data_IF_042907294842
#
_entry.id   IF_042907294842
#
_cell.length_a   1.000
_cell.length_b   1.000
_cell.length_c   1.000
_cell.angle_alpha   90.00
_cell.angle_beta   90.00
_cell.angle_gamma   90.00
#
_symmetry.space_group_name_H-M   'P 1'
#
loop_
_entity.id
_entity.type
_entity.pdbx_description
1 polymer ?
#
# COMPACT_ATOMS: atom_id res chain seq x y z
N UNK A 1 -17.63 -49.09 21.41
CA UNK A 1 -19.50 -49.00 21.83
C UNK A 1 -20.24 -48.23 21.34
N UNK A 2 -21.29 -49.01 20.55
CA UNK A 2 -22.12 -48.02 19.76
C UNK A 2 -22.76 -46.73 20.72
N UNK A 3 -22.79 -45.58 19.75
CA UNK A 3 -24.01 -45.26 18.39
C UNK A 3 -23.70 -44.09 18.49
N UNK A 4 -23.58 -43.95 16.71
CA UNK A 4 -24.87 -43.10 15.91
C UNK A 4 -25.08 -43.32 14.41
N UNK A 5 -26.36 -43.94 14.20
CA UNK A 5 -26.48 -44.17 12.92
C UNK A 5 -25.86 -42.80 11.79
N UNK A 6 -25.10 -43.06 10.87
CA UNK A 6 -25.32 -41.97 9.53
C UNK A 6 -26.59 -42.99 9.04
N UNK A 7 -27.84 -42.25 8.82
CA UNK A 7 -28.87 -42.54 8.90
C UNK A 7 -28.19 -42.55 6.75
N UNK A 8 -28.11 -43.51 5.89
CA UNK A 8 -28.13 -43.92 5.10
C UNK A 8 -29.15 -43.64 4.20
N UNK A 9 -29.62 -42.40 4.40
CA UNK A 9 -29.99 -41.58 2.97
C UNK A 9 -30.45 -42.83 1.93
N UNK A 10 -30.93 -43.59 1.02
CA UNK A 10 -30.52 -44.31 0.01
C UNK A 10 -30.54 -43.37 -0.98
N UNK A 11 -29.05 -42.87 -1.27
CA UNK A 11 -29.08 -42.44 -2.66
C UNK A 11 -29.44 -42.62 -3.98
N UNK A 12 -30.84 -42.01 -4.30
CA UNK A 12 -31.91 -42.72 -5.80
C UNK A 12 -30.99 -42.70 -6.84
N UNK A 13 -31.15 -44.29 -7.19
CA UNK A 13 -31.00 -44.30 -8.46
C UNK A 13 -31.13 -43.48 -9.74
N UNK A 14 -30.16 -42.89 -10.22
CA UNK A 14 -30.03 -42.11 -11.24
C UNK A 14 -29.78 -42.36 -12.27
N UNK A 15 -31.47 -42.63 -13.44
CA UNK A 15 -31.18 -43.12 -14.95
C UNK A 15 -30.47 -44.47 -15.06
N UNK A 16 -31.23 -45.09 -13.91
CA UNK A 16 -30.93 -46.99 -13.40
C UNK A 16 -29.26 -47.24 -13.00
N UNK A 17 -28.14 -46.18 -13.72
CA UNK A 17 -26.93 -46.26 -12.77
C UNK A 17 -27.02 -46.31 -11.08
N UNK A 18 -26.23 -47.75 -10.56
CA UNK A 18 -26.17 -48.01 -9.84
C UNK A 18 -24.70 -46.77 -8.61
N UNK A 19 -25.77 -46.39 -7.66
CA UNK A 19 -24.93 -45.45 -6.52
C UNK A 19 -23.65 -46.39 -6.38
N UNK A 20 -22.24 -45.58 -6.53
CA UNK A 20 -20.99 -45.97 -6.24
C UNK A 20 -20.50 -45.93 -5.13
N UNK A 21 -20.50 -44.44 -4.68
CA UNK A 21 -19.95 -43.87 -3.60
C UNK A 21 -20.52 -42.34 -3.21
N UNK A 22 -20.24 -41.39 -1.91
CA UNK A 22 -20.29 -40.41 -1.68
C UNK A 22 -18.91 -39.61 -2.40
N UNK A 23 -18.86 -38.95 -2.92
CA UNK A 23 -17.72 -37.73 -3.72
C UNK A 23 -16.99 -36.83 -2.06
N UNK A 24 -16.37 -37.39 -1.78
CA UNK A 24 -15.39 -37.71 -0.61
C UNK A 24 -13.98 -36.36 -1.20
N UNK A 25 -13.79 -35.01 0.12
CA UNK A 25 -12.61 -34.48 -0.44
C UNK A 25 -11.34 -35.08 -0.82
N UNK A 26 -11.29 -35.05 -2.24
CA UNK A 26 -9.62 -34.92 -2.12
C UNK A 26 -8.75 -33.90 -2.44
N UNK A 27 -7.55 -34.57 -2.26
CA UNK A 27 -6.26 -33.69 -1.64
C UNK A 27 -6.55 -32.13 -2.45
N UNK A 28 -6.78 -32.14 -3.52
CA UNK A 28 -6.88 -31.46 -5.16
C UNK A 28 -8.55 -30.62 -4.61
N UNK A 29 -9.50 -31.03 -3.91
CA UNK A 29 -10.61 -30.08 -3.94
C UNK A 29 -10.93 -30.58 -2.66
N UNK A 30 -10.35 -29.72 -1.99
CA UNK A 30 -11.23 -29.40 -0.59
C UNK A 30 -12.56 -28.78 -0.46
N UNK A 31 -13.31 -30.24 0.17
CA UNK A 31 -15.12 -29.25 0.05
C UNK A 31 -15.07 -29.15 -1.30
N UNK A 32 -15.25 -30.67 -1.76
CA UNK A 32 -15.93 -29.71 -3.28
C UNK A 32 -18.00 -29.54 -3.27
N UNK A 33 -17.95 -28.47 -4.12
CA UNK A 33 -19.41 -27.97 -4.36
C UNK A 33 -19.95 -28.53 -5.27
N UNK A 34 -20.64 -29.31 -5.70
CA UNK A 34 -21.98 -29.62 -6.41
C UNK A 34 -22.08 -28.38 -7.94
N UNK A 35 -22.35 -28.35 -8.66
CA UNK A 35 -22.46 -27.51 -9.78
C UNK A 35 -23.53 -28.22 -10.69
N UNK A 36 -22.99 -28.85 -11.84
CA UNK A 36 -24.23 -29.93 -12.55
C UNK A 36 -23.69 -31.19 -12.73
N UNK A 37 -24.33 -31.64 -13.79
CA UNK A 37 -24.11 -33.42 -14.16
C UNK A 37 -24.30 -33.23 -15.41
N UNK A 38 -23.64 -33.65 -16.40
CA UNK A 38 -24.07 -33.40 -17.91
C UNK A 38 -23.69 -35.06 -18.30
N UNK A 39 -24.50 -36.11 -18.57
CA UNK A 39 -24.62 -37.52 -18.65
C UNK A 39 -23.63 -38.16 -17.49
N UNK A 40 -22.52 -39.04 -17.48
CA UNK A 40 -21.45 -38.88 -16.89
C UNK A 40 -20.62 -38.05 -16.12
N UNK A 41 -20.59 -37.10 -16.78
CA UNK A 41 -19.57 -35.62 -16.12
C UNK A 41 -20.21 -34.95 -14.87
N UNK A 42 -19.53 -35.37 -13.86
CA UNK A 42 -20.09 -34.61 -12.58
C UNK A 42 -19.07 -33.75 -12.68
N UNK A 43 -19.44 -32.21 -12.72
CA UNK A 43 -18.83 -30.95 -12.63
C UNK A 43 -19.29 -30.35 -11.28
N UNK A 44 -17.48 -29.94 -10.29
CA UNK A 44 -17.65 -29.79 -9.05
C UNK A 44 -16.92 -28.42 -9.32
N UNK A 45 -16.96 -27.50 -8.08
CA UNK A 45 -15.80 -26.84 -8.07
C UNK A 45 -15.58 -26.55 -6.61
N UNK A 46 -14.08 -25.67 -6.01
CA UNK A 46 -13.80 -25.69 -5.03
C UNK A 46 -14.62 -25.01 -3.81
N UNK A 47 -15.00 -24.61 -3.07
CA UNK A 47 -15.88 -24.27 -1.73
C UNK A 47 -14.91 -22.82 -1.72
N UNK A 48 -15.57 -22.32 -2.22
CA UNK A 48 -15.07 -20.52 -1.72
C UNK A 48 -15.39 -20.07 -0.51
N UNK A 49 -14.86 -19.11 0.16
CA UNK A 49 -15.25 -18.93 1.34
C UNK A 49 -16.47 -18.21 2.10
N UNK A 50 -16.79 -17.67 0.83
CA UNK A 50 -18.58 -17.70 1.14
C UNK A 50 -19.46 -18.69 1.52
N UNK A 51 -19.13 -19.58 0.54
CA UNK A 51 -19.97 -20.92 0.61
C UNK A 51 -20.27 -21.74 1.67
N UNK A 52 -21.95 -21.67 2.29
CA UNK A 52 -22.42 -22.62 3.59
C UNK A 52 -21.53 -23.85 3.10
N UNK A 53 -21.26 -24.71 4.48
CA UNK A 53 -20.78 -26.20 4.16
C UNK A 53 -21.85 -27.03 2.59
N UNK A 54 -21.11 -27.47 2.05
CA UNK A 54 -21.76 -28.38 0.62
C UNK A 54 -22.36 -29.42 1.77
N UNK A 55 -23.56 -30.09 1.09
CA UNK A 55 -23.94 -31.32 0.86
C UNK A 55 -23.12 -32.12 0.63
N UNK A 56 -22.95 -33.65 0.88
CA UNK A 56 -22.43 -34.83 0.41
C UNK A 56 -23.19 -35.28 -1.51
N UNK A 57 -22.04 -35.11 -2.20
CA UNK A 57 -22.07 -35.40 -3.56
C UNK A 57 -22.04 -36.48 -4.19
N UNK A 58 -23.67 -37.59 -4.20
CA UNK A 58 -23.46 -38.80 -5.05
C UNK A 58 -23.17 -38.87 -5.89
N UNK A 59 -22.13 -39.58 -6.21
CA UNK A 59 -21.52 -40.58 -7.47
C UNK A 59 -21.90 -41.90 -7.59
N UNK A 60 -22.28 -41.77 -9.26
CA UNK A 60 -22.56 -43.34 -9.91
C UNK A 60 -21.36 -44.02 -10.40
N UNK A 61 -21.74 -45.39 -10.63
CA UNK A 61 -21.11 -45.82 -11.74
C UNK A 61 -20.91 -45.30 -13.08
N UNK A 62 -20.01 -45.42 -13.69
CA UNK A 62 -18.92 -44.77 -15.20
C UNK A 62 -19.73 -42.99 -14.87
N UNK A 63 -19.54 -42.37 -13.22
CA UNK A 63 -19.43 -41.05 -13.61
C UNK A 63 -17.59 -40.65 -13.18
N UNK A 64 -17.58 -39.47 -13.94
CA UNK A 64 -16.44 -38.78 -14.39
C UNK A 64 -16.71 -37.63 -13.37
N UNK A 65 -15.31 -37.60 -12.32
CA UNK A 65 -15.96 -35.90 -11.84
C UNK A 65 -14.60 -34.72 -12.23
N UNK A 66 -15.35 -33.80 -12.63
CA UNK A 66 -14.33 -32.88 -13.70
C UNK A 66 -14.43 -31.80 -12.69
N UNK A 67 -13.42 -30.78 -11.67
CA UNK A 67 -12.99 -30.09 -11.39
C UNK A 67 -12.85 -28.52 -11.93
N UNK A 68 -13.51 -27.80 -11.88
CA UNK A 68 -13.29 -26.32 -12.09
C UNK A 68 -12.57 -25.76 -11.82
N UNK A 69 -11.67 -25.11 -12.55
CA UNK A 69 -9.90 -24.51 -12.02
C UNK A 69 -10.82 -23.47 -11.48
N UNK A 70 -10.16 -22.57 -10.15
CA UNK A 70 -10.70 -21.28 -9.36
C UNK A 70 -9.25 -20.58 -9.48
N UNK A 71 -9.80 -19.25 -9.62
CA UNK A 71 -8.76 -18.18 -9.89
C UNK A 71 -9.35 -16.96 -9.27
N UNK A 72 -8.86 -16.14 -7.97
CA UNK A 72 -8.67 -15.23 -7.06
C UNK A 72 -8.34 -13.92 -7.76
N UNK A 73 -7.17 -14.08 -7.62
CA UNK A 73 -6.57 -13.08 -8.73
C UNK A 73 -5.91 -12.58 -9.80
N UNK A 74 -5.78 -11.88 -11.09
CA UNK A 74 -4.88 -11.78 -11.76
C UNK A 74 -3.44 -10.55 -11.59
N UNK A 75 -2.46 -11.19 -12.47
CA UNK A 75 -1.42 -10.21 -12.36
C UNK A 75 -1.18 -8.91 -13.12
N UNK A 76 -0.78 -8.07 -12.56
CA UNK A 76 -0.83 -6.64 -13.51
C UNK A 76 1.09 -6.85 -13.77
N UNK A 77 1.61 -7.27 -15.14
CA UNK A 77 2.85 -7.02 -14.98
C UNK A 77 3.43 -5.73 -16.10
N UNK A 78 4.59 -5.69 -15.55
CA UNK A 78 5.53 -4.67 -16.12
C UNK A 78 5.69 -4.76 -17.81
N UNK A 79 6.30 -4.19 -18.75
CA UNK A 79 6.57 -4.85 -19.92
C UNK A 79 7.54 -5.51 -20.58
N UNK A 80 8.63 -5.92 -19.52
CA UNK A 80 9.47 -6.65 -19.55
C UNK A 80 9.08 -8.41 -18.99
N UNK A 81 7.96 -8.84 -18.59
CA UNK A 81 7.64 -9.41 -17.29
C UNK A 81 6.60 -10.87 -17.84
N UNK A 82 6.42 -10.97 -19.29
CA UNK A 82 5.82 -12.07 -20.01
C UNK A 82 5.85 -13.47 -19.22
N UNK A 83 5.81 -13.97 -18.04
CA UNK A 83 6.09 -14.99 -17.65
C UNK A 83 7.32 -15.73 -16.64
N UNK A 84 7.67 -14.06 -15.99
CA UNK A 84 8.64 -13.87 -14.86
C UNK A 84 7.70 -13.33 -13.54
N UNK A 85 7.89 -13.98 -12.39
CA UNK A 85 7.32 -13.11 -11.23
C UNK A 85 8.37 -11.64 -11.17
N UNK A 86 9.49 -11.70 -11.68
CA UNK A 86 10.18 -10.52 -11.65
C UNK A 86 9.93 -9.30 -11.84
N UNK A 87 8.60 -9.36 -12.65
CA UNK A 87 7.61 -8.15 -13.74
C UNK A 87 6.92 -7.86 -13.17
N UNK A 88 6.44 -8.86 -11.78
CA UNK A 88 5.06 -8.24 -11.04
C UNK A 88 5.02 -6.85 -10.62
N UNK A 89 3.97 -6.00 -10.74
CA UNK A 89 3.86 -4.75 -10.28
C UNK A 89 2.71 -5.13 -9.16
N UNK A 90 1.84 -5.85 -9.21
CA UNK A 90 1.02 -5.73 -8.29
C UNK A 90 -0.25 -7.41 -8.54
N UNK A 91 -0.66 -7.92 -7.79
CA UNK A 91 -2.04 -8.70 -7.76
C UNK A 91 -3.82 -8.08 -7.90
N UNK A 92 -4.36 -8.07 -8.34
CA UNK A 92 -5.34 -7.72 -8.51
C UNK A 92 -6.53 -8.66 -8.13
N UNK A 93 -7.31 -8.70 -6.94
CA UNK A 93 -8.41 -8.99 -6.69
C UNK A 93 -9.65 -9.09 -8.04
N UNK A 94 -9.72 -10.49 -8.37
CA UNK A 94 -11.01 -10.56 -9.59
C UNK A 94 -12.00 -10.84 -9.05
N UNK A 95 -13.67 -10.91 -9.26
CA UNK A 95 -14.48 -11.77 -9.00
C UNK A 95 -15.25 -11.94 -10.83
N UNK A 96 -16.18 -12.56 -10.38
CA UNK A 96 -17.13 -13.24 -11.14
C UNK A 96 -18.16 -12.46 -11.33
N UNK A 97 -18.44 -11.78 -12.87
CA UNK A 97 -19.65 -10.91 -12.67
C UNK A 97 -20.86 -11.54 -13.88
N UNK A 98 -20.65 -12.73 -14.96
CA UNK A 98 -21.61 -13.43 -15.50
C UNK A 98 -21.34 -14.54 -16.32
N UNK A 99 -21.77 -15.27 -16.63
CA UNK A 99 -21.14 -16.71 -17.48
C UNK A 99 -22.02 -17.35 -18.67
N UNK A 100 -21.22 -17.32 -19.75
CA UNK A 100 -21.89 -17.86 -21.21
C UNK A 100 -21.45 -18.77 -21.53
N UNK A 101 -21.95 -19.82 -22.38
CA UNK A 101 -21.53 -21.06 -22.89
C UNK A 101 -20.12 -20.95 -23.64
N UNK A 102 -18.93 -21.50 -22.98
CA UNK A 102 -17.71 -21.53 -23.06
C UNK A 102 -16.58 -19.96 -22.65
N UNK A 103 -17.56 -19.24 -21.98
CA UNK A 103 -16.80 -17.92 -21.79
C UNK A 103 -17.29 -18.13 -20.03
N UNK A 104 -16.31 -17.35 -19.02
CA UNK A 104 -16.62 -16.48 -17.74
C UNK A 104 -16.04 -15.36 -17.94
N UNK A 105 -16.63 -14.48 -17.56
CA UNK A 105 -16.55 -13.15 -17.27
C UNK A 105 -16.24 -12.89 -15.95
N UNK A 106 -14.81 -11.87 -15.45
CA UNK A 106 -14.83 -11.80 -14.22
C UNK A 106 -14.48 -9.91 -14.54
N UNK A 107 -14.13 -9.72 -13.33
CA UNK A 107 -13.81 -7.71 -12.93
C UNK A 107 -13.07 -7.69 -11.88
N UNK A 108 -12.78 -6.65 -11.83
CA UNK A 108 -11.96 -6.52 -10.10
C UNK A 108 -12.41 -5.69 -9.55
N UNK A 109 -12.20 -6.40 -8.51
CA UNK A 109 -12.74 -5.89 -6.77
C UNK A 109 -12.52 -4.04 -7.07
N UNK A 110 -13.64 -4.04 -6.77
CA UNK A 110 -13.76 -2.08 -6.77
C UNK A 110 -13.30 -2.02 -5.29
N UNK A 111 -12.64 -0.67 -5.05
CA UNK A 111 -12.27 -0.04 -4.27
C UNK A 111 -13.75 0.21 -3.25
N UNK A 112 -13.32 -0.29 -1.54
CA UNK A 112 -14.54 -0.47 -0.65
C UNK A 112 -15.59 -1.29 -1.13
N UNK A 113 -15.55 -2.67 -1.99
CA UNK A 113 -16.25 -3.28 -2.30
C UNK A 113 -16.09 -4.60 -1.29
N UNK A 114 -16.57 -5.19 -0.47
CA UNK A 114 -16.47 -6.45 0.48
C UNK A 114 -16.33 -7.45 -0.20
N UNK A 115 -15.32 -8.42 0.39
CA UNK A 115 -14.70 -8.99 -0.54
C UNK A 115 -15.24 -10.28 0.46
N UNK A 116 -16.16 -11.33 -0.05
CA UNK A 116 -16.35 -12.51 0.66
C UNK A 116 -15.81 -13.49 0.03
N UNK A 117 -15.12 -13.58 -0.61
CA UNK A 117 -13.93 -14.37 -1.33
C UNK A 117 -14.14 -15.71 -2.23
N UNK A 118 -14.90 -15.03 -2.86
CA UNK A 118 -15.73 -15.45 -4.35
C UNK A 118 -14.80 -15.62 -5.30
N UNK A 119 -14.54 -16.35 -5.58
CA UNK A 119 -13.64 -17.05 -6.84
C UNK A 119 -14.61 -17.25 -8.42
N UNK A 120 -13.34 -16.95 -9.46
CA UNK A 120 -14.04 -16.88 -10.75
C UNK A 120 -14.01 -18.56 -10.80
N UNK A 121 -14.54 -19.26 -11.22
CA UNK A 121 -14.24 -20.67 -11.63
C UNK A 121 -15.15 -21.11 -12.55
N UNK A 122 -14.11 -21.81 -14.11
CA UNK A 122 -13.88 -21.98 -14.96
C UNK A 122 -13.58 -23.70 -15.46
N UNK A 123 -14.19 -24.02 -16.16
CA UNK A 123 -14.10 -25.58 -16.81
C UNK A 123 -12.87 -25.31 -17.75
N UNK A 124 -12.47 -26.84 -17.71
CA UNK A 124 -11.32 -26.93 -18.94
C UNK A 124 -11.64 -26.63 -20.46
N UNK A 125 -11.34 -25.86 -20.73
CA UNK A 125 -11.74 -25.59 -22.09
C UNK A 125 -12.72 -23.58 -22.50
N UNK A 126 -13.26 -23.22 -21.42
CA UNK A 126 -13.58 -22.40 -21.16
C UNK A 126 -12.31 -21.20 -21.34
N UNK A 127 -13.21 -19.57 -21.82
CA UNK A 127 -12.62 -18.75 -22.11
C UNK A 127 -12.51 -17.96 -20.74
N UNK A 128 -11.66 -17.38 -20.26
CA UNK A 128 -11.74 -16.71 -18.85
C UNK A 128 -11.84 -14.73 -19.54
N UNK A 129 -12.47 -13.83 -19.62
CA UNK A 129 -12.50 -12.54 -19.64
C UNK A 129 -12.24 -11.53 -19.04
N UNK A 130 -11.56 -10.68 -18.63
CA UNK A 130 -11.66 -9.15 -17.71
C UNK A 130 -12.21 -8.28 -18.37
N UNK A 131 -13.80 -7.90 -17.89
CA UNK A 131 -14.28 -6.45 -18.52
C UNK A 131 -14.20 -5.96 -17.21
N UNK A 132 -13.88 -4.29 -17.30
CA UNK A 132 -13.93 -3.92 -16.78
C UNK A 132 -12.58 -3.61 -15.77
N UNK A 133 -11.90 -3.49 -15.90
CA UNK A 133 -10.26 -3.95 -15.62
C UNK A 133 -9.96 -2.71 -15.20
N UNK A 134 -10.07 -1.91 -13.71
CA UNK A 134 -10.28 -0.91 -12.91
C UNK A 134 -9.15 -0.95 -11.83
N UNK A 135 -7.97 -0.13 -11.90
CA UNK A 135 -6.88 -0.24 -10.18
C UNK A 135 -7.44 1.34 -9.67
N UNK A 136 -7.88 1.29 -8.69
CA UNK A 136 -7.39 2.63 -8.09
C UNK A 136 -6.06 2.87 -7.18
N UNK A 137 -5.78 4.20 -7.05
CA UNK A 137 -4.32 4.16 -6.70
C UNK A 137 -4.78 4.10 -5.05
N UNK A 138 -5.94 4.28 -4.30
CA UNK A 138 -5.96 3.96 -3.15
C UNK A 138 -6.41 1.92 -2.51
N UNK A 139 -6.17 1.56 -3.73
CA UNK A 139 -5.91 0.16 -3.32
C UNK A 139 -4.55 -0.36 -3.11
N UNK A 140 -3.95 0.32 -4.04
CA UNK A 140 -2.44 0.35 -3.75
C UNK A 140 -1.67 0.33 -2.70
N UNK A 141 -2.68 1.68 -1.98
CA UNK A 141 -1.76 2.30 -1.18
C UNK A 141 -2.61 1.35 0.37
N UNK A 142 -3.97 0.79 0.11
CA UNK A 142 -4.48 0.07 1.20
C UNK A 142 -3.25 -1.13 1.39
N UNK A 143 -2.45 -1.31 0.22
CA UNK A 143 -1.87 -2.58 0.36
C UNK A 143 -0.76 -2.72 1.03
N UNK A 144 -0.50 -1.30 1.53
CA UNK A 144 1.14 -1.33 1.95
C UNK A 144 1.23 -1.14 3.53
N UNK A 145 2.21 -1.75 3.92
CA UNK A 145 2.09 -2.13 5.50
C UNK A 145 2.47 -0.38 5.97
N UNK A 146 1.73 0.11 6.82
CA UNK A 146 2.43 1.34 7.72
C UNK A 146 3.35 0.96 8.76
N UNK A 147 4.26 1.96 9.08
CA UNK A 147 5.12 2.01 9.63
C UNK A 147 5.22 2.13 11.00
N UNK A 148 6.24 2.52 11.89
CA UNK A 148 6.11 2.16 13.50
C UNK A 148 5.24 3.77 13.69
N UNK A 149 5.60 5.10 13.07
CA UNK A 149 4.96 5.97 13.22
C UNK A 149 3.65 6.09 12.42
N UNK A 150 2.85 5.33 11.69
CA UNK A 150 1.60 4.86 11.47
C UNK A 150 1.30 5.43 9.65
N UNK A 151 2.44 5.78 9.52
CA UNK A 151 2.61 6.38 7.90
C UNK A 151 3.04 5.40 6.94
N UNK A 152 1.69 5.48 5.94
CA UNK A 152 2.07 4.04 4.80
C UNK A 152 3.65 4.91 3.94
N UNK A 153 4.34 4.08 3.32
CA UNK A 153 5.56 4.50 2.10
C UNK A 153 4.79 4.74 1.02
N UNK A 154 4.93 5.90 0.32
CA UNK A 154 4.09 6.35 -0.78
C UNK A 154 4.72 5.82 -2.16
N UNK A 155 6.38 5.94 -1.86
CA UNK A 155 7.51 5.10 -3.15
C UNK A 155 6.52 4.26 -3.83
N UNK A 156 6.40 3.17 -2.85
CA UNK A 156 6.03 1.69 -3.44
C UNK A 156 4.74 2.09 -4.18
N UNK A 157 3.69 2.75 -3.79
CA UNK A 157 2.76 2.91 -3.89
C UNK A 157 2.63 3.81 -5.46
N UNK A 158 3.23 4.89 -5.28
CA UNK A 158 3.42 5.36 -6.98
C UNK A 158 4.26 4.82 -7.93
N UNK A 159 5.30 4.10 -7.51
CA UNK A 159 6.07 3.15 -8.33
C UNK A 159 4.91 2.54 -8.85
N UNK A 160 3.68 1.84 -8.58
CA UNK A 160 3.14 0.67 -8.84
C UNK A 160 2.20 1.17 -9.72
N UNK A 161 1.25 2.69 -9.13
CA UNK A 161 0.59 2.98 -9.69
C UNK A 161 0.94 3.82 -11.60
N UNK A 162 2.31 4.33 -11.15
CA UNK A 162 2.49 5.53 -12.78
C UNK A 162 3.34 4.09 -13.67
N UNK A 163 3.32 2.76 -12.81
CA UNK A 163 3.81 1.79 -13.81
C UNK A 163 3.16 0.91 -14.81
N UNK A 164 1.83 1.56 -14.32
CA UNK A 164 0.36 0.74 -15.10
C UNK A 164 -0.09 1.81 -16.51
N UNK A 165 0.12 1.11 -17.47
CA UNK A 165 -0.12 1.73 -18.96
C UNK A 165 0.90 2.54 -19.42
N UNK A 166 0.80 3.67 -20.18
CA UNK A 166 2.09 4.43 -20.92
C UNK A 166 2.62 5.05 -19.71
N UNK A 167 3.62 5.23 -19.44
CA UNK A 167 4.24 6.06 -18.38
C UNK A 167 5.14 7.63 -19.14
N UNK A 168 4.94 8.53 -18.54
CA UNK A 168 5.06 9.70 -18.14
C UNK A 168 6.76 9.84 -17.30
N UNK A 169 7.48 9.89 -18.13
CA UNK A 169 8.83 9.48 -17.67
C UNK A 169 9.14 10.71 -16.60
N UNK A 170 8.87 11.80 -17.15
CA UNK A 170 8.86 13.03 -16.53
C UNK A 170 8.56 12.95 -15.14
N UNK A 171 7.13 13.10 -15.53
CA UNK A 171 6.39 13.07 -13.95
C UNK A 171 6.85 11.72 -12.91
N UNK A 172 7.14 10.05 -13.53
CA UNK A 172 7.61 9.28 -12.90
C UNK A 172 8.46 9.99 -12.14
N UNK A 173 9.85 10.08 -12.84
CA UNK A 173 11.19 10.66 -11.93
C UNK A 173 10.49 11.54 -11.20
N UNK A 174 9.81 12.99 -11.33
CA UNK A 174 9.43 14.06 -10.33
C UNK A 174 8.70 12.95 -9.09
N UNK A 175 7.72 12.70 -9.14
CA UNK A 175 7.12 12.21 -8.27
C UNK A 175 7.11 10.91 -7.44
N UNK A 176 8.15 9.92 -7.98
CA UNK A 176 9.11 9.07 -7.15
C UNK A 176 10.26 9.70 -6.34
N UNK A 177 11.04 10.68 -6.89
CA UNK A 177 11.91 11.65 -6.02
C UNK A 177 11.26 12.48 -4.64
N UNK A 178 10.29 13.14 -5.33
CA UNK A 178 9.54 13.45 -4.14
C UNK A 178 8.91 12.86 -2.97
N UNK A 179 8.28 11.31 -3.64
CA UNK A 179 7.97 10.17 -2.42
C UNK A 179 9.14 9.51 -1.86
N UNK A 180 10.31 9.39 -2.27
CA UNK A 180 11.60 8.59 -1.65
C UNK A 180 12.20 9.73 -0.67
N UNK A 181 11.63 11.08 -0.61
CA UNK A 181 12.36 11.95 0.34
C UNK A 181 11.13 11.79 1.38
N UNK A 182 9.55 12.00 1.01
CA UNK A 182 9.32 11.97 1.72
C UNK A 182 9.02 10.82 2.78
N UNK A 183 8.94 9.64 2.39
CA UNK A 183 9.45 8.47 3.24
C UNK A 183 10.95 8.20 4.17
N UNK A 184 12.00 9.09 3.27
CA UNK A 184 13.02 8.86 4.08
C UNK A 184 13.16 10.00 5.24
N UNK A 185 11.79 11.19 5.50
CA UNK A 185 11.54 12.38 6.40
C UNK A 185 11.01 11.33 7.59
N UNK A 186 10.16 10.41 7.45
CA UNK A 186 9.89 9.63 7.75
C UNK A 186 10.46 8.56 8.83
N UNK A 187 11.28 7.70 8.32
CA UNK A 187 12.25 6.94 8.60
C UNK A 187 13.07 7.70 9.61
N UNK A 188 13.65 8.91 9.35
CA UNK A 188 14.09 9.38 10.52
C UNK A 188 13.36 10.63 11.28
N UNK A 189 12.29 10.62 11.57
CA UNK A 189 11.61 10.88 12.53
C UNK A 189 11.35 9.23 13.86
N UNK A 190 11.36 8.08 13.05
CA UNK A 190 10.91 6.68 13.77
C UNK A 190 12.61 7.11 14.36
N UNK A 191 13.49 7.40 13.80
CA UNK A 191 15.30 6.98 14.63
C UNK A 191 14.87 7.99 15.98
N UNK A 192 14.41 9.66 15.15
CA UNK A 192 14.56 10.44 16.16
C UNK A 192 13.97 9.63 17.95
N UNK A 193 12.64 9.44 17.19
CA UNK A 193 11.76 9.40 18.35
C UNK A 193 12.36 7.85 19.32
N UNK A 194 12.99 7.10 18.46
CA UNK A 194 13.88 6.12 19.57
C UNK A 194 14.75 6.19 20.42
N UNK A 195 15.40 7.05 18.90
CA UNK A 195 16.72 7.90 21.04
C UNK A 195 16.71 9.00 21.12
N UNK A 196 15.31 9.63 21.21
CA UNK A 196 14.89 9.80 22.67
C UNK A 196 13.93 9.76 23.29
N UNK A 197 13.29 8.01 23.25
CA UNK A 197 13.57 7.28 24.03
C UNK A 197 14.70 6.75 25.06
N UNK A 198 15.55 6.56 24.35
CA UNK A 198 16.95 5.93 24.59
C UNK A 198 17.31 6.78 25.45
N UNK A 199 17.26 8.23 24.97
CA UNK A 199 17.94 9.27 26.10
C UNK A 199 17.48 9.69 27.24
N UNK A 200 16.17 9.50 27.02
CA UNK A 200 15.26 9.44 28.56
C UNK A 200 15.41 8.36 29.63
N UNK A 201 15.74 6.83 29.32
CA UNK A 201 16.21 6.26 29.91
C UNK A 201 17.34 5.80 30.53
N UNK A 202 18.65 6.62 29.92
CA UNK A 202 19.46 6.68 30.11
C UNK A 202 19.77 7.59 31.08
N UNK A 203 20.68 7.79 31.96
CA UNK A 203 21.00 8.71 33.49
C UNK A 203 21.32 10.05 32.42
N UNK A 204 20.70 11.14 32.49
CA UNK A 204 21.05 12.04 32.17
C UNK A 204 21.96 13.06 32.11
N UNK A 205 23.38 12.05 32.10
CA UNK A 205 24.58 12.63 32.12
C UNK A 205 25.48 11.52 31.68
N UNK A 206 26.42 12.36 30.63
CA UNK A 206 27.75 11.23 30.25
C UNK A 206 27.75 10.58 28.64
N UNK A 207 28.41 9.67 28.27
CA UNK A 207 28.69 9.39 27.13
C UNK A 207 27.67 8.91 25.84
N UNK A 208 26.94 8.15 27.21
CA UNK A 208 25.80 7.49 25.86
C UNK A 208 24.70 8.23 25.97
N UNK A 209 24.32 9.05 26.73
CA UNK A 209 23.24 10.31 26.87
C UNK A 209 23.88 11.30 26.29
N UNK A 210 25.08 11.82 25.61
CA UNK A 210 25.38 12.72 24.62
C UNK A 210 25.32 12.19 23.55
N UNK A 211 25.29 10.35 23.13
CA UNK A 211 24.91 10.10 21.77
C UNK A 211 23.94 9.89 21.40
N UNK A 212 23.20 9.68 22.50
CA UNK A 212 21.56 10.03 22.02
C UNK A 212 20.79 11.27 21.79
N UNK A 213 21.29 12.16 22.31
CA UNK A 213 21.12 13.80 22.08
C UNK A 213 21.65 14.15 20.84
N UNK A 214 23.26 13.92 20.60
CA UNK A 214 23.45 14.26 19.14
C UNK A 214 23.06 13.60 18.26
N UNK A 215 22.31 12.07 18.25
CA UNK A 215 21.52 11.38 16.93
C UNK A 215 20.41 12.01 16.68
N UNK A 216 19.73 12.67 17.62
CA UNK A 216 18.25 13.34 18.02
C UNK A 216 18.84 15.10 17.23
N UNK A 217 19.90 15.75 17.35
CA UNK A 217 19.63 16.94 16.60
C UNK A 217 20.08 16.21 15.38
N UNK A 218 21.16 15.86 15.22
CA UNK A 218 21.21 15.33 13.71
C UNK A 218 20.30 14.84 12.63
N UNK A 219 19.89 13.91 13.37
CA UNK A 219 18.47 13.31 12.88
C UNK A 219 17.43 14.61 12.77
N UNK A 220 17.46 15.12 13.46
CA UNK A 220 16.83 16.82 13.41
C UNK A 220 16.99 17.60 12.45
N UNK A 221 17.89 17.52 12.29
CA UNK A 221 18.43 18.15 10.91
C UNK A 221 18.43 18.07 10.02
N UNK A 222 18.62 16.77 9.50
CA UNK A 222 18.29 15.77 8.36
C UNK A 222 16.95 15.41 7.98
N UNK A 223 15.94 15.73 9.22
CA UNK A 223 14.61 15.34 8.93
C UNK A 223 14.40 16.56 7.98
N UNK A 224 14.18 17.69 8.25
CA UNK A 224 13.99 19.13 7.93
C UNK A 224 14.18 19.29 6.86
N UNK A 225 15.69 18.92 6.38
CA UNK A 225 15.93 19.09 5.03
C UNK A 225 15.63 18.21 4.16
N UNK A 226 15.36 17.23 4.23
CA UNK A 226 14.64 15.91 3.30
C UNK A 226 13.48 16.74 3.04
N UNK A 227 12.43 16.46 4.31
CA UNK A 227 11.13 17.23 3.95
C UNK A 227 10.88 18.41 3.12
N UNK A 228 11.55 19.62 3.47
CA UNK A 228 11.73 20.58 3.15
C UNK A 228 11.42 20.39 1.44
N UNK A 229 12.91 19.46 1.30
CA UNK A 229 13.08 19.48 -0.68
C UNK A 229 12.01 18.32 -0.98
N UNK A 230 11.11 17.96 -0.52
CA UNK A 230 9.58 16.62 -0.72
C UNK A 230 8.45 18.38 -0.84
N UNK A 231 8.88 18.66 -0.20
CA UNK A 231 7.22 20.20 0.03
C UNK A 231 7.85 21.28 -1.16
N UNK A 232 8.98 21.38 -1.25
CA UNK A 232 10.08 22.26 -2.62
C UNK A 232 9.44 21.77 -3.61
N UNK A 233 9.47 19.92 -3.95
CA UNK A 233 9.07 19.82 -5.31
C UNK A 233 7.62 19.58 -5.29
N UNK A 234 6.77 19.14 -4.22
CA UNK A 234 5.60 19.56 -4.31
C UNK A 234 4.74 20.72 -4.74
N UNK A 235 5.64 21.99 -3.98
CA UNK A 235 5.58 23.29 -4.37
C UNK A 235 5.40 23.73 -6.06
N UNK A 236 6.49 22.90 -6.40
CA UNK A 236 7.09 23.24 -8.29
C UNK A 236 6.20 22.31 -8.77
N UNK A 237 5.31 21.50 -8.37
CA UNK A 237 4.75 19.90 -9.07
C UNK A 237 3.78 21.06 -10.59
N UNK A 238 2.69 22.42 -9.97
CA UNK A 238 2.13 22.95 -11.09
C UNK A 238 3.42 23.38 -12.42
N UNK A 239 4.54 23.70 -11.93
CA UNK A 239 5.40 24.35 -13.07
C UNK A 239 6.26 23.58 -13.53
N UNK A 240 6.33 22.15 -12.87
CA UNK A 240 7.64 21.14 -13.35
C UNK A 240 6.76 20.14 -13.98
N UNK A 241 5.51 19.43 -13.59
CA UNK A 241 4.87 18.57 -14.20
C UNK A 241 3.88 18.82 -14.43
N UNK A 242 3.11 20.04 -14.37
CA UNK A 242 1.52 20.38 -15.11
C UNK A 242 0.52 20.32 -14.51
N UNK A 243 0.95 19.76 -12.91
CA UNK A 243 -0.17 19.42 -12.05
C UNK A 243 -1.08 20.73 -11.82
N UNK A 244 -2.07 20.40 -11.84
CA UNK A 244 -3.66 21.30 -11.38
C UNK A 244 -4.05 21.22 -9.82
N UNK A 245 -3.68 20.32 -8.95
CA UNK A 245 -3.68 19.81 -7.62
C UNK A 245 -3.38 21.45 -6.61
N UNK A 246 -4.26 21.90 -5.85
CA UNK A 246 -4.23 23.08 -5.10
C UNK A 246 -3.14 22.73 -3.89
N UNK A 247 -2.37 23.43 -3.80
CA UNK A 247 -1.24 23.05 -2.70
C UNK A 247 -2.01 23.36 -1.12
N UNK A 248 -1.97 22.11 -0.38
CA UNK A 248 -2.67 22.14 1.17
C UNK A 248 -2.16 23.56 1.66
N UNK A 249 -3.18 23.58 2.45
CA UNK A 249 -2.91 25.19 3.49
C UNK A 249 -1.84 25.35 4.45
N UNK A 250 -1.93 23.88 5.09
CA UNK A 250 -0.84 23.72 6.12
C UNK A 250 0.79 23.63 5.32
N UNK A 251 0.63 23.69 4.32
CA UNK A 251 1.88 23.62 3.26
C UNK A 251 2.59 24.95 3.19
N UNK A 252 1.57 25.93 2.69
CA UNK A 252 1.78 27.43 2.33
C UNK A 252 1.53 28.31 3.88
N UNK A 253 1.21 27.80 4.79
CA UNK A 253 1.09 28.56 6.10
C UNK A 253 2.62 28.11 6.83
N UNK A 254 3.06 26.83 6.83
CA UNK A 254 4.35 26.66 7.15
C UNK A 254 5.55 26.39 6.47
N UNK A 255 5.33 26.95 5.46
CA UNK A 255 6.81 27.23 4.77
C UNK A 255 7.52 28.07 4.77
N UNK A 256 7.21 29.06 5.63
CA UNK A 256 8.41 30.40 5.61
C UNK A 256 8.97 30.04 6.63
N UNK A 257 8.17 29.15 7.88
CA UNK A 257 9.26 28.55 9.13
C UNK A 257 10.15 27.34 8.57
N UNK A 258 9.89 26.46 7.60
CA UNK A 258 10.57 25.22 7.40
C UNK A 258 11.80 25.76 6.88
N UNK A 259 11.48 26.70 5.52
CA UNK A 259 12.06 27.11 5.01
C UNK A 259 13.76 27.87 5.38
N UNK A 260 13.34 28.94 6.55
CA UNK A 260 14.25 29.50 7.46
C UNK A 260 14.98 28.47 8.16
N UNK A 261 14.40 27.28 9.37
CA UNK A 261 14.85 26.22 10.20
C UNK A 261 15.85 25.44 8.72
N UNK A 262 15.73 24.88 7.91
CA UNK A 262 16.41 24.30 6.78
C UNK A 262 17.57 25.28 6.20
N UNK A 263 17.29 26.19 5.95
CA UNK A 263 18.32 27.55 5.63
C UNK A 263 19.10 26.96 6.84
N UNK A 264 19.05 27.57 7.83
CA UNK A 264 19.73 27.57 9.23
C UNK A 264 20.67 25.83 9.25
N UNK A 265 20.13 25.26 9.19
CA UNK A 265 20.90 24.07 9.17
C UNK A 265 21.57 23.63 7.62
N UNK A 266 21.07 23.61 7.01
CA UNK A 266 22.45 23.74 5.71
C UNK A 266 23.60 24.04 5.61
N UNK A 267 23.13 25.51 5.79
CA UNK A 267 24.40 26.71 6.70
C UNK A 267 25.36 26.75 7.98
N UNK A 268 24.79 25.84 8.72
CA UNK A 268 25.21 25.58 10.29
C UNK A 268 26.38 26.14 10.35
N UNK A 269 27.37 26.12 9.83
CA UNK A 269 28.76 26.33 9.84
C UNK A 269 29.05 27.70 9.81
N UNK A 270 28.02 27.77 9.21
CA UNK A 270 27.98 30.06 9.00
C UNK A 270 27.35 30.39 10.46
N UNK A 271 26.11 29.73 10.53
CA UNK A 271 25.77 30.08 12.14
C UNK A 271 26.63 30.22 12.79
N UNK A 272 27.36 28.93 13.38
CA UNK A 272 28.33 28.60 14.59
C UNK A 272 28.97 29.81 14.49
N UNK A 273 29.46 30.73 13.24
CA UNK A 273 30.40 31.83 13.44
C UNK A 273 29.13 33.36 13.60
N UNK A 274 28.11 32.88 14.07
CA UNK A 274 26.79 34.09 14.33
C UNK A 274 26.49 34.91 13.42
N UNK A 275 26.89 34.29 12.03
CA UNK A 275 26.60 34.90 10.78
C UNK A 275 25.44 34.33 9.73
N UNK A 276 25.08 35.02 8.72
CA UNK A 276 23.89 34.59 7.85
C UNK A 276 24.35 35.27 6.56
N UNK A 277 24.94 34.63 5.33
CA UNK A 277 25.47 34.82 4.31
C UNK A 277 27.04 35.46 4.47
N UNK A 278 27.70 35.03 5.43
CA UNK A 278 28.83 35.89 6.02
C UNK A 278 28.67 36.93 6.69
N UNK A 279 27.41 37.85 6.65
CA UNK A 279 27.36 38.75 8.16
C UNK A 279 26.79 38.59 9.09
N UNK A 280 26.95 39.29 10.33
CA UNK A 280 26.67 39.10 11.42
C UNK A 280 24.99 39.23 11.83
N UNK A 281 24.15 38.10 12.29
CA UNK A 281 23.10 38.13 12.28
C UNK A 281 22.35 37.45 13.77
N UNK A 282 21.56 38.35 14.56
CA UNK A 282 21.25 38.37 15.95
C UNK A 282 20.01 36.70 15.87
N UNK A 283 19.44 36.71 14.93
CA UNK A 283 19.24 35.25 14.97
C UNK A 283 19.93 33.84 14.79
N UNK A 284 21.28 33.98 14.34
CA UNK A 284 22.23 33.26 13.72
C UNK A 284 22.17 31.90 14.75
N UNK A 285 22.88 32.23 16.34
CA UNK A 285 23.23 31.64 16.90
C UNK A 285 21.92 30.86 17.68
N UNK A 286 20.48 31.10 17.35
CA UNK A 286 19.24 30.38 17.68
C UNK A 286 18.96 28.87 17.31
N UNK A 287 20.26 28.72 16.17
CA UNK A 287 19.35 27.40 16.26
C UNK A 287 20.72 26.37 16.79
N UNK A 288 21.69 27.00 17.96
CA UNK A 288 21.74 26.29 18.60
C UNK A 288 20.92 25.67 19.90
N UNK A 289 20.15 26.61 20.25
CA UNK A 289 19.40 26.38 21.32
C UNK A 289 18.56 25.43 21.42
N UNK A 290 18.91 24.13 21.49
CA UNK A 290 18.20 22.71 21.70
C UNK A 290 17.57 22.63 22.89
N UNK A 291 17.10 23.87 23.85
CA UNK A 291 16.45 23.71 24.79
C UNK A 291 14.69 23.63 24.62
N UNK A 292 14.38 23.80 23.36
CA UNK A 292 12.66 23.73 23.09
C UNK A 292 12.73 22.69 21.93
N UNK A 293 13.39 22.03 21.59
CA UNK A 293 13.94 20.70 21.25
C UNK A 293 13.56 19.59 21.89
N UNK A 294 14.53 19.73 22.81
CA UNK A 294 14.90 18.58 23.98
C UNK A 294 13.66 18.55 24.87
N UNK A 295 12.38 19.82 25.23
CA UNK A 295 12.02 19.73 25.96
C UNK A 295 10.59 19.68 25.47
N UNK A 296 10.07 20.29 24.75
CA UNK A 296 8.72 20.79 23.60
C UNK A 296 8.63 20.24 22.21
N UNK A 297 9.67 19.61 22.26
CA UNK A 297 9.62 18.63 20.65
C UNK A 297 9.78 19.71 19.44
N UNK A 298 10.25 21.14 19.59
CA UNK A 298 10.36 22.37 18.90
C UNK A 298 11.17 22.96 18.48
N UNK A 299 11.18 23.09 17.46
CA UNK A 299 12.75 23.48 16.82
C UNK A 299 11.99 24.90 16.58
N UNK A 300 13.53 26.11 16.65
CA UNK A 300 13.40 27.43 17.51
C UNK A 300 14.35 27.90 16.20
N UNK A 301 14.13 28.90 15.61
CA UNK A 301 15.18 29.67 14.63
C UNK A 301 14.91 31.24 14.59
N UNK A 302 14.78 32.03 15.32
CA UNK A 302 14.46 33.15 15.26
C UNK A 302 13.11 33.76 15.81
N UNK A 303 12.50 34.03 14.55
CA UNK A 303 11.22 33.96 15.09
C UNK A 303 10.45 33.07 14.82
N UNK A 304 10.94 32.03 13.95
CA UNK A 304 10.37 30.40 13.36
C UNK A 304 10.42 29.62 14.23
N UNK A 305 9.44 29.04 13.97
CA UNK A 305 8.78 27.80 14.81
C UNK A 305 8.17 26.70 14.34
N UNK A 306 8.51 25.44 14.59
CA UNK A 306 8.31 24.11 14.09
C UNK A 306 7.94 22.48 15.09
N UNK A 307 6.62 22.54 15.04
CA UNK A 307 6.88 21.09 16.22
C UNK A 307 7.19 19.81 15.59
N UNK A 308 7.84 18.91 16.16
CA UNK A 308 7.89 17.68 15.78
C UNK A 308 6.89 16.78 16.28
N UNK A 309 5.97 17.25 16.81
CA UNK A 309 4.88 16.60 17.06
C UNK A 309 3.33 16.77 16.69
N UNK A 310 3.44 17.94 15.87
CA UNK A 310 2.39 18.49 15.08
C UNK A 310 2.32 18.85 14.07
N UNK A 311 3.68 20.06 13.46
CA UNK A 311 3.53 20.69 12.28
C UNK A 311 4.00 20.34 11.27
N UNK A 312 5.09 19.04 11.98
CA UNK A 312 6.26 18.14 10.74
C UNK A 312 5.14 16.72 10.40
N UNK A 313 4.03 15.83 11.55
CA UNK A 313 3.46 14.68 10.79
C UNK A 313 2.51 15.48 10.13
N UNK A 314 2.06 17.13 10.12
CA UNK A 314 0.79 17.58 9.03
C UNK A 314 1.30 17.82 7.90
N UNK A 315 2.41 18.21 7.93
CA UNK A 315 3.13 18.43 6.66
C UNK A 315 3.63 16.94 6.11
N UNK A 316 3.86 16.11 6.77
CA UNK A 316 4.06 14.66 5.99
C UNK A 316 2.79 14.14 5.39
N UNK A 317 1.90 14.23 5.72
CA UNK A 317 0.54 13.74 5.83
C UNK A 317 -0.36 14.32 4.50
N UNK A 318 -0.54 15.89 4.32
CA UNK A 318 -0.57 16.45 3.62
C UNK A 318 0.53 16.38 2.13
N UNK A 319 1.90 16.39 2.02
CA UNK A 319 2.34 16.53 1.14
C UNK A 319 1.99 14.77 0.23
N UNK A 320 2.51 13.93 1.34
CA UNK A 320 2.04 12.61 1.05
C UNK A 320 0.70 12.44 0.13
N UNK A 321 -0.54 13.24 0.72
CA UNK A 321 -1.75 13.18 -0.04
C UNK A 321 -1.91 14.11 -1.15
N UNK A 322 -1.21 15.31 -1.30
CA UNK A 322 -1.31 16.02 -2.81
C UNK A 322 -0.30 15.39 -3.70
N UNK A 323 0.74 14.55 -2.96
CA UNK A 323 1.42 13.57 -4.40
C UNK A 323 0.39 12.78 -4.90
N UNK A 324 -0.26 12.14 -4.33
CA UNK A 324 -1.08 11.05 -4.49
C UNK A 324 -1.85 11.53 -5.68
N UNK A 325 -2.80 13.09 -5.10
CA UNK A 325 -3.46 13.66 -6.09
C UNK A 325 -3.30 13.91 -7.46
N UNK A 326 -1.93 14.53 -6.98
CA UNK A 326 -0.92 14.98 -8.75
C UNK A 326 -1.26 13.71 -9.22
N UNK A 327 -0.37 12.58 -9.09
CA UNK A 327 -0.79 11.38 -9.40
C UNK A 327 -2.12 10.80 -10.29
N UNK A 328 -2.93 10.89 -9.15
CA UNK A 328 -4.36 10.54 -10.23
C UNK A 328 -4.92 11.99 -11.55
N UNK A 329 -4.69 12.85 -10.68
CA UNK A 329 -4.77 13.93 -11.75
C UNK A 329 -4.80 14.25 -13.27
N UNK A 330 -3.90 13.07 -13.68
CA UNK A 330 -3.10 13.03 -15.02
C UNK A 330 -2.90 11.87 -15.53
N UNK A 331 -3.15 10.78 -14.13
CA UNK A 331 -3.71 9.39 -14.91
C UNK A 331 -4.84 9.03 -14.30
N UNK A 332 -5.62 8.98 -15.37
CA UNK A 332 -7.13 8.88 -15.59
C UNK A 332 -6.60 7.22 -16.46
N UNK A 333 -6.75 6.13 -16.06
CA UNK A 333 -6.87 5.00 -16.63
C UNK A 333 -8.16 5.68 -17.52
N UNK A 334 -8.64 6.12 -18.20
CA UNK A 334 -10.05 6.10 -19.34
C UNK A 334 -9.09 4.80 -20.44
N UNK A 335 -9.45 3.69 -20.14
CA UNK A 335 -8.78 2.54 -20.78
C UNK A 335 -9.45 1.29 -20.45
#
# INVERSE_FOLDING_TARGET
MLRMEEEQVPAPELDGRPFKAWLVAQPEVDAPVFVRREGTSVIVRKKDPCDPDPPRIPCYEGDEVKCMTAVSHTALMGPSGNGDASGLITSIRIVPTRREPGHVYARTLRYGEEDDGRRVHFEPGEAVTLEECAVALDHLDAEQEATESGYVPLTPVLWSWLSIGVRDEEQFRYLLAAARRLDQANELLIQIERHTAEAKETASHGPTFRRHVFAVLGGVETTVVTLHRAIDMAKKASSSIGTTIALPESITRLWAALSAIRNAYEHIEDRALGNVWGKPDPAALTIFDNTALLHDDTIVYGGHRLTLDGDVPTLLTDTRQFLKDAARGQASPEG
#
